data_IF_257607432127
#
_entry.id   IF_257607432127
#
_cell.length_a   1.000
_cell.length_b   1.000
_cell.length_c   1.000
_cell.angle_alpha   90.00
_cell.angle_beta   90.00
_cell.angle_gamma   90.00
#
_symmetry.space_group_name_H-M   'P 1'
#
loop_
_entity.id
_entity.type
_entity.pdbx_description
1 polymer ?
#
# COMPACT_ATOMS: atom_id res chain seq x y z
N UNK A 1 -3.15 -10.95 -17.89
CA UNK A 1 -3.38 -10.50 -16.71
C UNK A 1 -3.65 -11.59 -15.58
N UNK A 2 -2.47 -11.89 -14.80
CA UNK A 2 -2.40 -12.62 -13.54
C UNK A 2 -2.50 -12.33 -12.61
N UNK A 3 -2.13 -13.11 -11.28
CA UNK A 3 -1.96 -12.55 -10.06
C UNK A 3 -0.25 -11.63 -9.43
N UNK A 4 0.47 -12.57 -10.69
CA UNK A 4 2.22 -12.24 -10.65
C UNK A 4 1.83 -10.96 -11.36
N UNK A 5 1.16 -10.82 -12.44
CA UNK A 5 1.64 -9.17 -12.68
C UNK A 5 0.93 -8.02 -11.91
N UNK A 6 -0.01 -8.62 -11.35
CA UNK A 6 -0.95 -7.12 -10.44
C UNK A 6 0.44 -7.21 -9.12
N UNK A 7 0.69 -8.40 -8.81
CA UNK A 7 2.04 -8.27 -7.63
C UNK A 7 2.97 -7.47 -8.48
N UNK A 8 3.18 -7.79 -9.75
CA UNK A 8 4.85 -7.08 -10.39
C UNK A 8 4.60 -5.58 -10.36
N UNK A 9 2.78 -4.70 -10.77
CA UNK A 9 2.38 -3.76 -10.87
C UNK A 9 2.80 -3.11 -9.26
N UNK A 10 2.21 -3.85 -8.60
CA UNK A 10 2.76 -3.02 -6.91
C UNK A 10 4.09 -2.95 -6.48
N UNK A 11 4.87 -3.85 -6.45
CA UNK A 11 5.94 -3.54 -6.10
C UNK A 11 6.83 -2.60 -7.26
N UNK A 12 6.67 -2.68 -8.37
CA UNK A 12 7.10 -1.33 -9.44
C UNK A 12 6.41 -0.14 -8.81
N UNK A 13 5.07 -0.02 -8.76
CA UNK A 13 4.13 1.51 -9.23
C UNK A 13 3.93 1.57 -8.27
N UNK A 14 3.61 1.01 -7.50
CA UNK A 14 3.02 1.56 -5.79
C UNK A 14 4.23 1.33 -4.73
N UNK A 15 4.65 0.09 -4.29
CA UNK A 15 6.02 0.02 -3.10
C UNK A 15 6.51 1.72 -3.01
N UNK A 16 7.39 2.18 -4.07
CA UNK A 16 8.12 3.22 -4.54
C UNK A 16 7.53 4.37 -4.05
N UNK A 17 5.98 4.54 -3.96
CA UNK A 17 5.53 5.91 -3.72
C UNK A 17 4.64 5.53 -2.07
N UNK A 18 5.22 4.49 -1.61
CA UNK A 18 4.23 4.35 -0.18
C UNK A 18 5.22 4.60 0.91
N UNK A 19 4.78 5.50 1.95
CA UNK A 19 5.07 5.86 3.16
C UNK A 19 5.76 4.53 3.75
N UNK A 20 6.40 4.29 4.98
CA UNK A 20 6.83 3.65 5.85
C UNK A 20 5.38 2.93 6.33
N UNK A 21 5.00 4.23 7.31
CA UNK A 21 3.70 4.29 7.88
C UNK A 21 2.34 3.73 7.22
N UNK A 22 2.21 3.79 5.77
CA UNK A 22 1.49 3.34 4.80
C UNK A 22 1.48 1.34 5.06
N UNK A 23 2.94 2.10 4.99
CA UNK A 23 3.42 -0.14 4.47
C UNK A 23 2.98 -0.92 5.70
N UNK A 24 3.50 -0.27 6.78
CA UNK A 24 3.12 -0.86 8.14
C UNK A 24 1.93 -0.89 8.01
N UNK A 25 1.05 -0.24 7.86
CA UNK A 25 -0.17 -0.37 7.53
C UNK A 25 -0.99 -1.15 7.05
N UNK A 26 -0.75 -1.32 6.09
CA UNK A 26 -0.79 -2.01 4.96
C UNK A 26 -0.99 -3.03 5.12
N UNK A 27 0.21 -4.14 5.67
CA UNK A 27 0.89 -5.29 5.98
C UNK A 27 -0.10 -5.76 7.60
N UNK A 28 -0.42 -4.85 8.14
CA UNK A 28 -1.38 -4.87 9.26
C UNK A 28 -2.74 -5.27 8.83
N UNK A 29 -3.39 -4.42 7.78
CA UNK A 29 -4.67 -5.29 7.09
C UNK A 29 -4.78 -6.08 6.37
N UNK A 30 -3.77 -6.64 5.79
CA UNK A 30 -3.40 -7.63 5.40
C UNK A 30 -3.69 -9.08 5.40
N UNK A 31 -2.94 -8.87 6.65
CA UNK A 31 -2.60 -10.17 7.81
C UNK A 31 -3.76 -10.48 8.20
N UNK A 32 -4.81 -9.45 9.04
CA UNK A 32 -5.87 -9.44 9.81
C UNK A 32 -7.35 -10.02 8.46
N UNK A 33 -6.78 -9.45 7.13
CA UNK A 33 -8.20 -10.00 6.01
C UNK A 33 -9.14 -9.10 6.23
N UNK A 34 -8.49 -7.72 6.61
CA UNK A 34 -9.50 -6.32 7.59
C UNK A 34 -10.71 -6.15 6.75
N UNK A 35 -11.68 -6.04 7.14
CA UNK A 35 -12.67 -5.80 6.02
C UNK A 35 -12.87 -4.27 5.86
N UNK A 36 -11.89 -3.06 6.32
CA UNK A 36 -11.74 -2.24 5.53
C UNK A 36 -11.43 -2.24 4.29
N UNK A 37 -10.05 -2.94 4.11
CA UNK A 37 -9.76 -3.68 2.45
C UNK A 37 -11.13 -3.72 1.55
N UNK A 38 -11.68 -2.91 1.50
CA UNK A 38 -13.11 -2.88 0.53
C UNK A 38 -12.45 -3.25 -1.17
N UNK A 39 -13.62 -4.07 -1.41
CA UNK A 39 -13.10 -4.34 -2.85
C UNK A 39 -14.36 -3.97 -3.50
N UNK A 40 -14.25 -3.44 -4.82
CA UNK A 40 -15.41 -2.75 -5.28
C UNK A 40 -15.18 -2.07 -6.95
N UNK A 41 -15.25 -2.28 -7.88
CA UNK A 41 -15.14 -1.63 -8.82
C UNK A 41 -15.41 -0.06 -8.83
N UNK A 42 -14.45 0.84 -9.16
CA UNK A 42 -14.38 2.38 -8.84
C UNK A 42 -15.15 2.98 -9.67
N UNK A 43 -16.55 2.78 -10.13
CA UNK A 43 -17.19 2.81 -10.76
C UNK A 43 -18.88 2.56 -10.56
N UNK A 44 -18.79 2.06 -9.59
CA UNK A 44 -20.17 1.39 -8.86
C UNK A 44 -20.98 2.23 -8.03
N UNK A 45 -19.82 2.28 -6.53
CA UNK A 45 -19.61 3.39 -5.73
C UNK A 45 -18.31 3.31 -5.09
N UNK A 46 -17.81 4.71 -4.58
CA UNK A 46 -16.56 4.97 -4.23
C UNK A 46 -16.10 4.11 -2.87
N UNK A 47 -15.35 3.34 -3.25
CA UNK A 47 -14.48 2.80 -2.10
C UNK A 47 -13.79 3.14 -1.26
N UNK A 48 -14.37 3.44 -0.51
CA UNK A 48 -13.59 3.82 0.96
C UNK A 48 -13.13 2.86 1.50
N UNK A 49 -11.69 3.33 1.72
CA UNK A 49 -11.23 1.89 2.57
C UNK A 49 -10.73 0.88 1.55
N UNK A 50 -10.39 0.86 0.13
CA UNK A 50 -9.58 0.14 -0.54
C UNK A 50 -8.28 0.12 -0.84
N UNK A 51 -7.15 -0.61 -1.06
CA UNK A 51 -5.94 -0.63 -0.73
C UNK A 51 -5.03 0.86 -1.10
N UNK A 52 -5.73 1.83 -2.30
CA UNK A 52 -5.43 2.81 -2.44
C UNK A 52 -5.49 3.60 -1.53
N UNK A 53 -6.63 3.77 -0.88
CA UNK A 53 -7.19 4.36 -0.52
C UNK A 53 -6.45 4.86 1.39
N UNK A 54 -6.41 3.02 1.82
CA UNK A 54 -5.57 3.17 2.82
C UNK A 54 -4.08 3.52 2.85
N UNK A 55 -3.45 3.89 1.95
CA UNK A 55 -2.01 3.73 1.61
C UNK A 55 -2.18 5.54 1.09
N UNK A 56 -3.23 6.22 0.56
CA UNK A 56 -3.75 7.88 0.37
C UNK A 56 -3.57 8.49 1.71
N UNK A 57 -4.39 7.95 2.58
CA UNK A 57 -4.64 8.17 4.23
C UNK A 57 -3.33 8.26 5.06
N UNK A 58 -2.63 7.29 4.83
CA UNK A 58 -1.22 7.47 5.48
C UNK A 58 -0.21 7.87 4.52
N UNK A 59 -0.58 8.91 4.02
CA UNK A 59 0.61 9.49 2.74
C UNK A 59 0.59 11.08 3.45
N UNK A 60 1.62 11.67 3.06
CA UNK A 60 1.63 12.90 3.76
C UNK A 60 0.75 13.95 3.08
N UNK A 61 1.12 13.52 1.30
CA UNK A 61 0.81 14.47 0.45
C UNK A 61 -0.98 14.57 0.23
N UNK A 62 -1.67 13.40 1.07
CA UNK A 62 -2.89 12.71 0.43
C UNK A 62 -3.63 12.51 1.75
N UNK A 63 -2.93 12.89 2.90
CA UNK A 63 -3.85 12.52 4.29
C UNK A 63 -4.56 13.49 4.87
N UNK A 64 -4.68 14.59 4.24
CA UNK A 64 -5.58 15.84 4.73
C UNK A 64 -6.68 15.94 3.69
N UNK A 65 -6.80 14.57 2.67
CA UNK A 65 -7.71 14.25 2.05
C UNK A 65 -8.86 13.09 2.77
N UNK A 66 -9.92 13.82 3.77
CA UNK A 66 -10.86 13.26 4.14
C UNK A 66 -11.99 12.76 2.83
N UNK A 67 -11.63 12.92 1.81
CA UNK A 67 -12.53 12.77 0.70
C UNK A 67 -12.43 11.82 0.69
N UNK A 68 -13.34 11.04 -0.69
CA UNK A 68 -13.65 9.99 -0.90
C UNK A 68 -12.76 9.46 -2.57
N UNK A 69 -11.87 10.39 -2.82
CA UNK A 69 -11.09 10.28 -3.87
C UNK A 69 -9.40 9.96 -3.58
N UNK A 70 -8.80 10.04 -2.36
CA UNK A 70 -7.83 10.10 -1.55
C UNK A 70 -6.96 9.05 -2.43
N UNK A 71 -8.29 7.71 -2.33
CA UNK A 71 -6.62 6.60 -3.25
C UNK A 71 -6.52 7.19 -4.71
N UNK A 72 -7.87 7.43 -5.55
CA UNK A 72 -7.85 7.74 -7.06
C UNK A 72 -6.62 9.08 -7.15
N UNK A 73 -6.57 9.96 -6.15
CA UNK A 73 -5.81 11.44 -6.26
C UNK A 73 -4.19 10.96 -5.85
N UNK A 74 -4.05 9.97 -4.88
CA UNK A 74 -2.73 8.98 -4.77
C UNK A 74 -2.05 8.46 -5.61
N UNK A 75 -3.15 7.50 -6.41
CA UNK A 75 -2.75 6.84 -7.68
C UNK A 75 -2.28 7.85 -9.20
N UNK A 76 -3.01 8.67 -9.49
CA UNK A 76 -2.62 9.74 -10.45
C UNK A 76 -1.89 10.41 -10.34
N UNK A 77 -1.18 11.17 -8.78
CA UNK A 77 -0.60 12.16 -8.40
C UNK A 77 0.64 11.80 -7.33
N UNK A 78 0.27 10.84 -6.67
CA UNK A 78 2.05 10.43 -6.07
C UNK A 78 2.52 9.23 -7.03
N UNK A 79 2.01 8.13 -6.97
CA UNK A 79 2.07 7.02 -8.15
C UNK A 79 2.51 6.87 -9.54
N UNK A 80 1.48 8.12 -9.84
CA UNK A 80 1.44 7.97 -11.94
C UNK A 80 1.00 6.99 -12.56
N UNK A 81 -0.24 6.81 -12.00
CA UNK A 81 -0.82 4.94 -12.17
C UNK A 81 -2.14 5.64 -12.14
N UNK A 82 -3.06 5.36 -13.88
CA UNK A 82 -4.35 5.50 -13.87
C UNK A 82 -4.97 4.20 -13.63
N UNK A 83 -5.98 4.29 -12.41
CA UNK A 83 -6.85 3.14 -11.88
C UNK A 83 -7.55 2.19 -13.42
N UNK A 84 -8.14 3.08 -14.26
CA UNK A 84 -8.98 2.44 -15.19
C UNK A 84 -7.69 1.29 -15.79
N UNK A 85 -6.50 1.36 -15.74
CA UNK A 85 -5.19 0.44 -16.54
C UNK A 85 -4.63 0.14 -15.29
N UNK A 86 -4.97 -0.23 -14.21
CA UNK A 86 -4.35 -0.69 -13.18
C UNK A 86 -4.69 -1.98 -13.28
N UNK A 87 -3.09 -2.95 -13.54
CA UNK A 87 -3.59 -4.90 -13.22
C UNK A 87 -3.74 -5.24 -11.71
N UNK A 88 -3.34 -4.17 -11.11
CA UNK A 88 -3.50 -4.82 -9.55
C UNK A 88 -5.22 -3.90 -9.36
N UNK A 89 -5.30 -3.40 -9.47
CA UNK A 89 -7.00 -3.07 -9.27
C UNK A 89 -8.03 -3.62 -9.95
N UNK A 90 -7.70 -3.93 -11.15
CA UNK A 90 -8.73 -4.62 -11.87
C UNK A 90 -8.73 -6.29 -11.19
N UNK A 91 -7.82 -6.63 -10.79
CA UNK A 91 -8.15 -8.29 -9.94
C UNK A 91 -8.62 -7.57 -8.39
N UNK A 92 -8.35 -6.70 -7.58
CA UNK A 92 -8.79 -6.23 -6.71
C UNK A 92 -10.25 -6.18 -6.62
N UNK A 93 -10.45 -5.40 -7.65
CA UNK A 93 -11.96 -5.70 -7.64
C UNK A 93 -13.07 -6.81 -7.96
N UNK A 94 -12.24 -7.26 -8.51
CA UNK A 94 -13.20 -9.14 -8.83
C UNK A 94 -13.06 -9.79 -7.47
N UNK A 95 -12.34 -9.87 -6.25
CA UNK A 95 -12.43 -10.74 -5.87
C UNK A 95 -11.56 -10.50 -4.71
N UNK A 96 -10.94 -8.91 -4.52
CA UNK A 96 -10.47 -8.28 -3.22
C UNK A 96 -9.71 -9.80 -1.95
N UNK A 97 -10.33 -9.44 -0.52
CA UNK A 97 -9.59 -10.51 0.01
C UNK A 97 -10.21 -11.86 -0.23
N UNK A 98 -11.41 -12.53 -0.98
CA UNK A 98 -11.62 -13.68 -1.47
C UNK A 98 -10.36 -14.59 -1.94
N UNK A 99 -9.18 -13.15 -2.54
CA UNK A 99 -8.51 -13.88 -3.32
C UNK A 99 -6.96 -14.01 -2.38
N UNK A 100 -7.36 -14.93 -1.94
CA UNK A 100 -5.87 -15.47 -0.36
C UNK A 100 -4.71 -15.38 -1.11
N UNK A 101 -4.57 -15.61 -2.27
CA UNK A 101 -2.75 -16.33 -3.48
C UNK A 101 -3.12 -15.02 -4.01
N UNK A 102 -3.63 -13.69 -4.00
CA UNK A 102 -3.17 -12.51 -4.32
C UNK A 102 -2.73 -11.65 -3.23
N UNK A 103 -3.83 -11.86 -1.74
CA UNK A 103 -3.14 -11.32 -0.60
C UNK A 103 -2.14 -11.50 -0.51
N UNK A 104 -1.66 -12.80 -0.32
CA UNK A 104 -0.54 -13.53 -0.18
C UNK A 104 1.08 -12.84 -0.89
N UNK A 105 0.49 -12.83 -2.16
CA UNK A 105 2.18 -12.57 -2.71
C UNK A 105 1.82 -11.10 -3.07
N UNK A 106 0.82 -9.90 -2.32
CA UNK A 106 0.56 -8.48 -1.79
C UNK A 106 1.64 -8.65 -0.74
N UNK A 107 1.43 -9.23 0.36
CA UNK A 107 1.40 -9.10 1.82
C UNK A 107 3.22 -9.83 1.96
N UNK A 108 3.90 -10.96 1.37
CA UNK A 108 5.35 -10.96 1.20
C UNK A 108 5.77 -9.89 0.14
N UNK A 109 5.27 -9.35 -1.18
CA UNK A 109 5.82 -7.67 -1.40
C UNK A 109 6.30 -7.10 -0.36
N UNK A 110 4.87 -6.71 0.53
CA UNK A 110 4.71 -5.63 1.36
C UNK A 110 6.54 -6.07 2.77
N UNK A 111 6.47 -7.30 3.01
CA UNK A 111 7.39 -7.77 4.04
C UNK A 111 9.43 -7.73 3.44
N UNK A 112 8.86 -7.79 2.06
CA UNK A 112 10.36 -7.52 1.40
C UNK A 112 11.07 -6.10 1.51
N UNK A 113 10.03 -4.92 1.07
CA UNK A 113 10.11 -3.80 0.90
C UNK A 113 10.55 -3.46 2.58
N UNK A 114 9.45 -3.80 3.45
CA UNK A 114 10.57 -3.38 4.67
C UNK A 114 11.69 -4.01 5.21
N UNK A 115 12.44 -5.29 4.41
CA UNK A 115 13.46 -5.65 4.70
C UNK A 115 14.46 -5.08 3.88
N UNK A 116 13.81 -4.47 2.85
CA UNK A 116 14.65 -3.81 2.09
C UNK A 116 15.21 -2.25 2.80
N UNK A 117 13.76 -1.56 3.02
CA UNK A 117 14.06 -0.55 4.14
C UNK A 117 14.08 -0.45 5.56
N UNK A 118 14.90 -1.58 5.89
CA UNK A 118 14.67 -2.26 7.17
C UNK A 118 13.68 -1.67 8.30
N UNK A 119 12.88 -1.46 8.02
CA UNK A 119 12.01 -1.58 9.07
C UNK A 119 11.43 -2.78 9.82
N UNK A 120 11.17 -2.40 11.12
CA UNK A 120 10.98 -3.09 11.92
C UNK A 120 9.16 -2.70 12.30
N UNK A 121 8.77 -4.33 12.81
CA UNK A 121 7.25 -3.85 12.83
C UNK A 121 7.35 -3.21 14.56
N UNK A 122 7.28 -2.14 15.26
CA UNK A 122 7.40 -2.07 16.83
C UNK A 122 5.86 -2.51 17.21
N UNK A 123 5.95 -3.75 18.13
CA UNK A 123 4.76 -3.96 18.84
C UNK A 123 4.55 -2.90 19.93
N UNK A 124 3.33 -2.25 19.42
CA UNK A 124 3.24 -0.42 20.10
C UNK A 124 3.81 0.07 19.39
N UNK A 125 3.10 0.90 17.97
CA UNK A 125 2.19 1.74 17.82
C UNK A 125 3.47 3.73 17.74
N UNK A 126 4.88 2.97 17.83
CA UNK A 126 6.11 4.02 17.42
C UNK A 126 6.64 3.42 16.14
N UNK A 127 6.64 3.82 15.08
CA UNK A 127 7.72 3.84 14.09
C UNK A 127 9.40 4.47 14.35
N UNK A 128 9.85 3.66 14.90
CA UNK A 128 11.59 4.35 15.04
C UNK A 128 12.55 4.15 13.69
N UNK A 129 12.56 5.28 12.83
CA UNK A 129 12.92 5.22 12.02
C UNK A 129 14.58 5.33 12.60
N UNK A 130 15.39 4.14 12.36
CA UNK A 130 16.77 3.84 13.02
C UNK A 130 17.65 5.51 12.87
N UNK A 131 18.05 6.21 13.33
CA UNK A 131 19.02 7.25 12.89
C UNK A 131 19.81 6.74 12.34
N UNK A 132 19.78 7.28 10.75
CA UNK A 132 21.43 6.69 10.23
C UNK A 132 22.40 6.95 11.35
N UNK A 133 23.29 5.78 11.31
CA UNK A 133 24.65 6.11 11.79
C UNK A 133 25.51 7.24 10.86
N UNK A 134 25.78 8.26 11.72
CA UNK A 134 26.69 9.21 11.77
C UNK A 134 28.28 8.42 11.42
N UNK A 135 28.24 7.56 10.80
CA UNK A 135 29.77 7.67 10.07
C UNK A 135 30.58 9.10 10.11
N UNK A 136 31.57 9.75 11.08
CA UNK A 136 32.30 10.35 11.13
C UNK A 136 32.26 11.32 11.72
N UNK A 137 33.43 11.80 12.62
CA UNK A 137 34.40 12.29 12.63
C UNK A 137 35.37 12.07 14.03
N UNK A 138 36.62 11.89 13.68
CA UNK A 138 37.91 12.64 14.28
C UNK A 138 38.55 12.31 15.85
N UNK A 139 39.52 11.90 16.21
CA UNK A 139 41.04 11.81 15.79
C UNK A 139 41.86 10.97 16.61
#
# INVERSE_FOLDING_TARGET
>A
MTRHEARDEFVRHWLPHVTDAGLLHLITLLEQGSPLLIHGQFTADFPRGCLASQIAWHHPRTANLDTEDAGVVWLTKVAGLNPATSILLTWWDQNGLADRELCHLLLEACYQECGRRQLVKGGSGEITSTPARCSSFRL
#
